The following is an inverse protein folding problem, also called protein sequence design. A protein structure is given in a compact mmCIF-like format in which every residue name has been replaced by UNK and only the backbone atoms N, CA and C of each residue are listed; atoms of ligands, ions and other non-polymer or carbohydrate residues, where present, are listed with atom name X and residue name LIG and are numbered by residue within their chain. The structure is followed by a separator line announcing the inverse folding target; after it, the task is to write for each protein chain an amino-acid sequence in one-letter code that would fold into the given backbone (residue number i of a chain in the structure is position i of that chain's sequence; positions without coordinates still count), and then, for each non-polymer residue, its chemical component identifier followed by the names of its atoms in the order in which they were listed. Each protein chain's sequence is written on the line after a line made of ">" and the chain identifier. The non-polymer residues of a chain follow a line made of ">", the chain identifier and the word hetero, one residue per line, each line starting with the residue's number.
data_IF_923938005653
#
_entry.id   IF_923938005653
#
_cell.length_a   1.000
_cell.length_b   1.000
_cell.length_c   1.000
_cell.angle_alpha   90.00
_cell.angle_beta   90.00
_cell.angle_gamma   90.00
#
_symmetry.space_group_name_H-M   'P 1'
#
loop_
_entity.id
_entity.type
_entity.pdbx_description
1 polymer ?
#
# COMPACT_ATOMS: atom_id res chain seq x y z
N UNK A 1 22.77 11.87 23.45
CA UNK A 1 21.55 12.36 22.56
C UNK A 1 21.10 11.94 20.88
N UNK A 2 20.75 10.87 20.87
CA UNK A 2 20.54 9.99 19.61
C UNK A 2 19.04 10.45 18.70
N UNK A 3 18.90 11.17 17.75
CA UNK A 3 18.03 12.04 17.16
C UNK A 3 17.31 10.69 16.22
N UNK A 4 15.90 10.34 16.88
CA UNK A 4 15.34 9.18 16.37
C UNK A 4 15.40 9.37 14.66
N UNK A 5 15.00 8.45 13.55
CA UNK A 5 14.57 8.41 12.30
C UNK A 5 14.36 9.60 11.44
N UNK A 6 15.70 9.58 10.43
CA UNK A 6 15.74 10.58 9.21
C UNK A 6 15.05 10.04 8.48
N UNK A 7 13.44 9.98 8.36
CA UNK A 7 12.88 9.75 7.09
C UNK A 7 12.57 10.92 6.81
N UNK A 8 13.30 11.22 6.34
CA UNK A 8 12.91 12.63 5.46
C UNK A 8 11.05 12.68 4.40
N UNK A 9 10.56 13.67 4.95
CA UNK A 9 8.97 13.81 3.98
C UNK A 9 9.31 14.28 2.86
N UNK A 10 9.20 12.99 2.25
CA UNK A 10 8.95 13.11 0.29
C UNK A 10 8.07 14.11 0.13
N UNK A 11 8.12 15.12 -1.08
CA UNK A 11 7.07 15.62 -1.32
C UNK A 11 6.75 15.21 -2.31
N UNK A 12 5.36 15.59 -3.19
CA UNK A 12 4.47 14.73 -3.99
C UNK A 12 5.13 14.39 -5.23
N UNK A 13 5.68 15.48 -6.11
CA UNK A 13 6.47 15.11 -6.68
C UNK A 13 7.57 13.92 -6.72
N UNK A 14 8.58 14.08 -5.84
CA UNK A 14 9.38 13.07 -5.40
C UNK A 14 8.87 11.38 -5.12
N UNK A 15 7.56 11.76 -4.61
CA UNK A 15 7.00 10.44 -4.43
C UNK A 15 6.43 9.19 -5.43
N UNK A 16 5.67 11.08 -6.39
CA UNK A 16 5.50 10.29 -7.58
C UNK A 16 7.22 9.84 -8.92
N UNK A 17 7.95 10.20 -8.57
CA UNK A 17 8.80 9.96 -9.25
C UNK A 17 9.77 8.60 -8.63
N UNK A 18 9.47 8.82 -6.95
CA UNK A 18 10.11 7.60 -6.96
C UNK A 18 9.14 5.92 -6.84
N UNK A 19 8.16 6.28 -7.07
CA UNK A 19 6.71 5.17 -7.63
C UNK A 19 6.93 5.63 -9.00
N UNK A 20 7.41 6.08 -9.92
CA UNK A 20 7.56 5.49 -11.06
C UNK A 20 8.67 4.49 -10.94
N UNK A 21 9.76 4.59 -11.03
CA UNK A 21 10.62 3.75 -10.82
C UNK A 21 10.97 2.67 -10.23
N UNK A 22 9.87 1.67 -10.55
CA UNK A 22 10.10 0.09 -9.93
C UNK A 22 11.27 -0.41 -9.69
N UNK A 23 12.41 -0.33 -10.54
CA UNK A 23 13.82 -0.90 -10.34
C UNK A 23 14.53 -0.14 -9.01
N UNK A 24 14.41 0.92 -8.63
CA UNK A 24 14.27 2.03 -7.39
C UNK A 24 13.83 1.15 -6.11
N UNK A 25 12.61 1.20 -6.15
CA UNK A 25 11.52 0.71 -5.08
C UNK A 25 12.29 -0.59 -4.82
N UNK A 26 12.22 -1.66 -5.90
CA UNK A 26 12.57 -2.81 -5.84
C UNK A 26 13.94 -2.84 -4.94
N UNK A 27 15.05 -2.24 -5.38
CA UNK A 27 16.51 -2.15 -5.32
C UNK A 27 16.80 -1.80 -3.29
N UNK A 28 15.49 -0.74 -3.09
CA UNK A 28 15.44 0.09 -1.54
C UNK A 28 15.06 -1.00 -0.92
N UNK A 29 13.62 -1.48 -1.33
CA UNK A 29 12.96 -2.88 -0.69
C UNK A 29 14.09 -4.23 -0.46
N UNK A 30 14.71 -4.41 -1.41
CA UNK A 30 15.59 -5.28 -1.03
C UNK A 30 16.56 -5.20 -0.23
N UNK A 31 17.08 -4.11 -0.75
CA UNK A 31 18.61 -3.37 0.59
C UNK A 31 17.77 -3.29 2.07
N UNK A 32 16.77 -3.13 2.20
CA UNK A 32 16.30 -3.23 3.25
C UNK A 32 15.37 -4.54 4.15
N UNK A 33 15.09 -5.74 3.60
CA UNK A 33 15.21 -6.77 3.74
C UNK A 33 16.93 -7.75 4.01
N UNK A 34 17.65 -7.15 3.37
CA UNK A 34 18.68 -7.87 3.60
C UNK A 34 19.40 -7.69 4.73
N UNK A 35 19.65 -6.02 5.02
CA UNK A 35 20.26 -5.62 5.99
C UNK A 35 19.61 -6.47 7.78
N UNK A 36 18.05 -6.42 7.15
CA UNK A 36 17.33 -7.52 8.64
C UNK A 36 17.54 -8.44 8.72
N UNK A 37 17.73 -9.14 7.21
CA UNK A 37 17.74 -10.87 7.70
C UNK A 37 19.44 -10.97 8.19
N UNK A 38 20.42 -9.87 7.55
CA UNK A 38 21.73 -10.01 8.28
C UNK A 38 21.61 -9.86 9.43
N UNK A 39 20.91 -9.46 10.29
CA UNK A 39 20.81 -8.54 11.64
C UNK A 39 20.42 -10.01 12.54
N UNK A 40 19.05 -10.74 11.81
CA UNK A 40 18.49 -11.87 12.47
C UNK A 40 19.65 -13.22 12.25
N UNK A 41 20.34 -13.47 11.18
CA UNK A 41 21.60 -14.12 10.87
C UNK A 41 22.67 -14.43 12.11
N UNK A 42 22.91 -12.98 12.24
CA UNK A 42 24.15 -12.56 13.24
C UNK A 42 23.80 -12.74 15.03
N UNK A 43 22.35 -12.81 14.90
CA UNK A 43 21.63 -12.96 16.31
C UNK A 43 21.72 -11.47 17.11
N UNK A 44 21.99 -10.82 16.20
CA UNK A 44 21.66 -9.06 16.52
C UNK A 44 20.05 -8.86 16.62
N UNK A 45 19.19 -9.84 16.21
CA UNK A 45 17.60 -9.64 16.15
C UNK A 45 16.57 -10.69 16.42
N UNK A 46 16.04 -10.87 17.58
CA UNK A 46 14.96 -11.67 17.65
C UNK A 46 14.21 -12.34 16.85
N UNK A 47 13.87 -13.43 16.50
CA UNK A 47 12.70 -14.26 15.57
C UNK A 47 11.48 -13.31 15.53
N UNK A 48 11.14 -12.60 16.99
CA UNK A 48 9.74 -11.83 17.12
C UNK A 48 10.10 -10.83 17.12
N UNK A 49 10.74 -10.14 16.63
CA UNK A 49 11.43 -8.84 16.44
C UNK A 49 11.39 -8.77 14.93
N UNK A 50 12.02 -9.57 14.20
CA UNK A 50 11.83 -9.80 12.81
C UNK A 50 10.46 -10.14 12.35
N UNK A 51 10.16 -11.21 12.62
CA UNK A 51 8.83 -11.72 11.69
C UNK A 51 7.83 -10.31 11.42
N UNK A 52 7.26 -9.51 12.60
CA UNK A 52 6.41 -8.48 12.20
C UNK A 52 7.09 -7.41 10.83
N UNK A 53 7.97 -6.74 11.13
CA UNK A 53 8.94 -6.50 10.17
C UNK A 53 9.32 -6.99 8.66
N UNK A 54 9.49 -8.40 9.07
CA UNK A 54 9.75 -8.94 7.85
C UNK A 54 8.29 -8.98 6.41
N UNK A 55 7.08 -9.21 7.50
CA UNK A 55 6.38 -9.34 6.85
C UNK A 55 5.33 -8.15 6.50
N UNK A 56 5.33 -6.69 7.33
CA UNK A 56 5.20 -5.26 7.06
C UNK A 56 6.05 -4.59 5.74
N UNK A 57 7.29 -5.26 5.56
CA UNK A 57 8.16 -4.90 4.27
C UNK A 57 8.07 -5.24 3.51
N UNK A 58 7.44 -6.32 3.56
CA UNK A 58 6.58 -7.61 2.05
C UNK A 58 5.33 -7.16 1.58
N UNK A 59 4.37 -6.64 2.57
CA UNK A 59 3.33 -6.03 2.27
C UNK A 59 3.48 -4.88 1.68
N UNK A 60 4.31 -3.72 2.36
CA UNK A 60 4.75 -2.41 1.26
C UNK A 60 5.30 -2.36 0.30
N UNK A 61 5.69 -3.77 -0.05
CA UNK A 61 6.76 -3.52 -1.47
C UNK A 61 5.64 -3.88 -2.49
N UNK A 62 4.78 -4.83 -2.21
CA UNK A 62 3.61 -5.40 -2.99
C UNK A 62 2.53 -4.01 -3.43
N UNK A 63 2.52 -3.25 -2.30
CA UNK A 63 1.03 -2.10 -2.11
C UNK A 63 1.95 -1.17 -3.05
N UNK A 64 3.84 -1.04 -2.73
CA UNK A 64 4.02 0.20 -3.77
C UNK A 64 4.01 -0.50 -5.58
N UNK A 65 4.44 -1.53 -5.67
CA UNK A 65 4.66 -1.89 -6.93
C UNK A 65 3.14 -2.01 -7.47
N UNK A 66 2.23 -2.42 -7.16
CA UNK A 66 0.77 -2.12 -7.09
C UNK A 66 0.35 -0.94 -7.51
N UNK A 67 0.78 0.34 -6.64
CA UNK A 67 0.77 1.82 -6.78
C UNK A 67 1.43 2.35 -7.90
N UNK A 68 2.41 1.72 -8.64
CA UNK A 68 3.31 2.01 -9.61
C UNK A 68 2.87 1.46 -10.79
N UNK A 69 1.91 0.23 -10.66
CA UNK A 69 1.52 -0.16 -12.36
C UNK A 69 0.50 0.51 -12.21
N UNK A 70 -0.38 1.23 -11.48
CA UNK A 70 -1.40 2.12 -11.42
C UNK A 70 -1.10 3.27 -11.77
N UNK A 71 -0.39 3.85 -11.65
CA UNK A 71 0.55 5.04 -11.68
C UNK A 71 0.52 5.23 -13.08
N UNK A 72 1.61 4.40 -13.73
CA UNK A 72 1.59 3.94 -15.25
C UNK A 72 0.58 4.15 -15.89
N UNK A 73 -0.40 2.76 -15.68
CA UNK A 73 -1.47 2.62 -16.26
C UNK A 73 -2.35 4.05 -16.66
N UNK A 74 -2.57 5.11 -15.62
CA UNK A 74 -2.60 6.49 -15.62
C UNK A 74 -2.40 7.07 -16.67
N UNK A 75 -0.95 7.22 -16.61
CA UNK A 75 0.02 8.41 -17.16
C UNK A 75 -0.14 7.29 -18.54
N UNK A 76 -0.36 6.09 -19.07
CA UNK A 76 0.00 5.55 -20.58
C UNK A 76 -1.78 6.24 -21.22
N UNK A 77 -2.91 5.96 -20.27
CA UNK A 77 -4.27 6.72 -20.42
C UNK A 77 -4.27 8.20 -20.68
N UNK A 78 -3.48 8.90 -20.33
CA UNK A 78 -3.29 10.62 -20.60
C UNK A 78 -2.82 10.61 -21.99
N UNK A 79 -1.23 10.21 -22.27
CA UNK A 79 -0.64 10.23 -22.97
C UNK A 79 -1.66 9.73 -24.65
N UNK A 80 -2.80 9.20 -24.20
CA UNK A 80 -3.07 8.27 -25.40
C UNK A 80 -4.60 9.28 -25.43
N UNK A 81 -4.98 9.77 -24.69
CA UNK A 81 -5.97 10.57 -24.40
C UNK A 81 -5.84 11.96 -25.38
N UNK A 82 -4.31 12.44 -25.06
CA UNK A 82 -4.39 13.68 -25.87
C UNK A 82 -4.62 14.62 -24.98
N UNK A 83 -4.90 14.79 -23.80
CA UNK A 83 -5.13 15.70 -22.40
C UNK A 83 -4.03 16.30 -22.48
N UNK A 84 -3.54 17.33 -22.71
CA UNK A 84 -2.19 18.29 -22.03
C UNK A 84 -2.52 17.82 -20.40
N UNK A 85 -1.31 17.94 -19.87
CA UNK A 85 -1.19 18.85 -18.58
C UNK A 85 -2.27 19.86 -18.27
N UNK A 86 -3.00 19.97 -17.08
CA UNK A 86 -3.09 21.14 -17.06
C UNK A 86 -1.75 22.04 -16.69
N UNK A 87 -1.68 22.69 -17.51
CA UNK A 87 0.28 23.51 -17.33
C UNK A 87 -0.51 24.52 -16.21
N UNK A 88 0.19 24.06 -15.15
CA UNK A 88 0.48 25.31 -13.93
C UNK A 88 0.50 26.60 -14.39
N UNK A 89 1.41 26.76 -15.85
CA UNK A 89 0.91 27.92 -16.29
C UNK A 89 -0.46 28.48 -16.87
N UNK A 90 -1.31 27.51 -17.47
CA UNK A 90 -2.59 28.05 -17.73
C UNK A 90 -3.54 28.21 -16.52
N UNK A 91 -3.35 28.12 -15.64
CA UNK A 91 -3.87 28.33 -13.92
C UNK A 91 -3.51 29.74 -13.09
N UNK A 92 -2.02 29.62 -13.80
CA UNK A 92 -1.20 30.80 -13.63
C UNK A 92 -1.42 31.93 -14.06
N UNK A 93 -2.02 31.54 -15.24
CA UNK A 93 -2.31 33.15 -16.29
C UNK A 93 -3.59 33.15 -16.06
N UNK A 94 -4.82 32.23 -16.18
CA UNK A 94 -6.03 32.83 -15.60
C UNK A 94 -5.92 33.62 -14.11
N UNK A 95 -5.18 33.19 -12.98
CA UNK A 95 -4.98 34.19 -12.33
C UNK A 95 -3.96 35.41 -12.19
N UNK A 96 -3.48 35.61 -13.32
CA UNK A 96 -2.68 36.73 -13.51
C UNK A 96 -3.66 37.98 -14.19
N UNK A 97 -4.86 37.43 -15.09
CA UNK A 97 -5.43 38.39 -15.86
C UNK A 97 -7.22 38.50 -14.99
N UNK A 98 -7.37 38.14 -13.95
CA UNK A 98 -8.20 38.62 -13.47
C UNK A 98 -8.48 39.43 -11.84
N UNK A 99 -8.15 40.61 -11.50
CA UNK A 99 -8.09 41.51 -10.65
C UNK A 99 -9.74 41.30 -9.76
N UNK A 100 -9.48 40.08 -8.59
CA UNK A 100 -10.60 40.01 -7.53
C UNK A 100 -11.39 41.33 -7.48
N UNK A 101 -12.47 41.29 -8.21
CA UNK A 101 -13.78 42.08 -7.65
C UNK A 101 -14.03 42.18 -6.44
N UNK A 102 -14.01 43.25 -5.29
CA UNK A 102 -14.15 42.69 -3.98
C UNK A 102 -15.79 42.81 -3.87
N UNK A 103 -16.59 41.75 -3.68
CA UNK A 103 -18.36 41.48 -3.44
C UNK A 103 -18.21 41.91 -2.23
N UNK A 104 -19.48 42.94 -2.25
CA UNK A 104 -19.96 43.59 -1.28
C UNK A 104 -20.19 42.39 -0.39
N UNK A 105 -19.99 42.64 0.94
CA UNK A 105 -20.07 41.74 2.05
C UNK A 105 -21.92 42.34 2.50
N UNK A 106 -22.61 41.29 1.78
CA UNK A 106 -24.29 41.23 2.43
C UNK A 106 -24.33 40.14 3.39
N UNK A 107 -24.21 40.92 4.60
CA UNK A 107 -24.71 40.50 5.99
C UNK A 107 -25.98 39.58 6.10
N UNK A 108 -26.02 38.04 6.20
CA UNK A 108 -27.06 37.41 6.54
C UNK A 108 -26.89 37.39 8.03
N UNK A 109 -28.28 37.77 9.05
CA UNK A 109 -28.10 37.77 10.13
C UNK A 109 -28.26 36.42 10.70
N UNK A 110 -28.28 35.57 11.46
CA UNK A 110 -29.22 34.88 12.32
C UNK A 110 -30.33 34.50 12.93
N UNK A 111 -31.56 34.54 12.57
CA UNK A 111 -32.85 34.34 12.78
C UNK A 111 -33.18 33.03 13.29
N UNK A 112 -33.31 32.56 14.37
CA UNK A 112 -33.95 31.61 14.93
C UNK A 112 -34.70 31.29 14.94
N UNK A 113 -35.75 30.05 14.98
CA UNK A 113 -36.90 29.45 16.03
C UNK A 113 -37.91 28.91 14.42
N UNK A 114 -38.60 28.40 14.29
CA UNK A 114 -38.81 26.76 15.83
C UNK A 114 -40.20 25.51 14.53
N UNK A 115 -39.45 24.51 14.24
CA UNK A 115 -39.82 23.10 14.80
C UNK A 115 -38.98 22.18 14.34
N UNK A 116 -39.31 21.01 15.96
CA UNK A 116 -39.43 19.96 15.46
C UNK A 116 -38.06 19.38 16.12
N UNK A 117 -37.33 18.73 17.11
CA UNK A 117 -36.56 17.78 17.21
C UNK A 117 -36.84 16.33 16.81
N UNK A 118 -35.74 15.76 16.01
CA UNK A 118 -35.92 14.45 15.29
C UNK A 118 -35.61 13.97 16.32
N UNK A 119 -36.15 12.50 17.04
CA UNK A 119 -35.89 11.14 18.30
C UNK A 119 -34.63 11.24 18.10
N UNK A 120 -34.33 10.66 19.11
CA UNK A 120 -33.03 9.93 19.64
C UNK A 120 -33.34 8.18 19.92
N UNK A 121 -33.14 7.45 18.98
CA UNK A 121 -32.53 5.98 19.55
C UNK A 121 -31.90 4.70 18.38
N UNK A 122 -31.22 4.36 18.64
CA UNK A 122 -30.16 3.68 19.34
C UNK A 122 -28.76 3.27 18.12
N UNK A 123 -28.09 3.47 18.73
CA UNK A 123 -26.42 2.70 18.68
C UNK A 123 -26.71 0.89 17.78
N UNK A 124 -26.99 1.22 16.26
CA UNK A 124 -26.33 -0.38 15.72
C UNK A 124 -24.46 0.01 15.11
N UNK A 125 -24.03 -0.75 16.59
CA UNK A 125 -22.77 -1.33 16.45
C UNK A 125 -22.88 -2.18 15.55
N UNK A 126 -22.37 -2.95 14.74
CA UNK A 126 -22.19 -4.23 14.37
C UNK A 126 -21.77 -5.41 15.11
N UNK A 127 -22.33 -6.35 15.46
CA UNK A 127 -22.27 -7.51 16.58
C UNK A 127 -20.72 -7.69 16.54
N UNK A 128 -20.17 -7.61 17.29
CA UNK A 128 -18.70 -8.16 17.59
C UNK A 128 -19.18 -9.74 18.21
N UNK A 129 -19.78 -10.72 17.26
CA UNK A 129 -19.31 -12.11 17.46
C UNK A 129 -20.01 -13.09 16.03
N UNK A 130 -18.38 -12.72 15.59
CA UNK A 130 -18.70 -14.81 14.10
C UNK A 130 -17.63 -15.09 14.41
N UNK A 131 -17.12 -14.91 15.82
CA UNK A 131 -16.22 -16.38 15.59
C UNK A 131 -16.65 -17.87 15.29
N UNK A 132 -16.27 -18.45 14.49
CA UNK A 132 -16.48 -19.70 13.68
C UNK A 132 -16.02 -20.69 14.54
N UNK A 133 -16.96 -21.49 15.18
CA UNK A 133 -16.56 -22.16 16.69
C UNK A 133 -16.11 -23.56 15.80
N UNK A 134 -15.57 -23.84 15.95
CA UNK A 134 -15.10 -25.48 15.08
C UNK A 134 -15.39 -26.37 15.45
N UNK A 135 -16.34 -27.33 14.50
CA UNK A 135 -17.18 -28.41 15.12
C UNK A 135 -16.06 -29.57 15.61
N UNK A 136 -16.52 -29.38 17.03
CA UNK A 136 -15.83 -30.84 17.90
C UNK A 136 -16.66 -32.23 17.60
N UNK A 137 -15.43 -32.89 17.52
CA UNK A 137 -15.90 -34.29 17.23
C UNK A 137 -16.76 -35.13 15.98
N UNK A 138 -15.89 -35.75 15.41
CA UNK A 138 -16.91 -36.46 14.29
C UNK A 138 -15.44 -37.47 13.22
N UNK A 139 -14.62 -38.18 14.05
CA UNK A 139 -14.05 -39.14 13.27
C UNK A 139 -14.80 -40.73 13.68
N UNK A 140 -15.48 -41.44 12.79
CA UNK A 140 -13.89 -42.40 11.61
C UNK A 140 -13.78 -42.59 10.54
N UNK A 141 -13.28 -42.75 9.91
CA UNK A 141 -13.07 -43.98 9.05
C UNK A 141 -12.44 -43.39 7.30
N UNK A 142 -11.94 -44.05 6.77
CA UNK A 142 -11.53 -44.56 4.91
C UNK A 142 -10.53 -43.54 4.77
N UNK A 143 -9.62 -44.48 3.56
CA UNK A 143 -8.65 -44.85 3.80
C UNK A 143 -7.50 -44.59 3.37
N UNK A 144 -6.53 -44.42 3.28
CA UNK A 144 -4.87 -44.63 2.66
C UNK A 144 -5.01 -44.15 1.25
N UNK A 145 -5.02 -43.40 0.57
CA UNK A 145 -4.51 -43.40 -0.72
C UNK A 145 -3.55 -43.43 -0.98
N UNK A 146 -2.78 -43.97 -1.78
CA UNK A 146 -1.18 -44.27 -1.73
C UNK A 146 -0.58 -42.27 -2.52
N UNK A 147 0.52 -41.61 -1.97
CA UNK A 147 0.99 -40.58 -2.16
C UNK A 147 1.69 -40.88 -4.38
N UNK A 148 1.72 -40.42 -4.84
CA UNK A 148 2.31 -40.32 -6.30
C UNK A 148 3.60 -39.81 -5.61
N UNK A 149 4.60 -40.95 -5.15
CA UNK A 149 6.19 -41.05 -5.25
C UNK A 149 6.58 -40.52 -6.36
N UNK A 150 7.43 -39.29 -5.79
CA UNK A 150 8.68 -38.66 -6.73
C UNK A 150 9.11 -39.44 -7.59
N UNK A 151 9.15 -38.84 -8.96
CA UNK A 151 9.51 -38.97 -10.40
C UNK A 151 11.05 -39.28 -9.71
N UNK A 152 11.87 -40.24 -10.07
CA UNK A 152 13.45 -40.02 -9.73
C UNK A 152 13.87 -39.06 -10.69
N UNK A 153 14.75 -37.95 -10.74
CA UNK A 153 15.15 -37.03 -12.28
C UNK A 153 16.41 -38.09 -12.65
N UNK A 154 16.97 -38.35 -13.56
CA UNK A 154 17.40 -38.96 -14.32
C UNK A 154 19.01 -37.93 -14.36
N UNK A 155 20.15 -38.81 -13.92
CA UNK A 155 20.99 -38.48 -13.61
C UNK A 155 21.68 -38.29 -15.16
N UNK A 156 22.18 -36.73 -15.38
CA UNK A 156 22.58 -36.62 -17.13
C UNK A 156 24.44 -36.93 -16.86
N UNK A 157 24.90 -37.65 -17.40
CA UNK A 157 26.35 -37.22 -17.36
C UNK A 157 27.33 -36.10 -17.71
N UNK A 158 28.44 -35.60 -17.56
CA UNK A 158 28.99 -34.50 -17.77
C UNK A 158 29.47 -34.52 -18.61
N UNK A 159 29.75 -33.47 -20.33
CA UNK A 159 30.98 -33.76 -20.82
C UNK A 159 32.11 -33.44 -20.78
N UNK A 160 33.29 -33.54 -21.37
CA UNK A 160 34.58 -33.26 -21.07
C UNK A 160 34.84 -32.01 -21.51
N UNK A 161 35.91 -31.66 -20.22
CA UNK A 161 36.38 -30.50 -20.95
C UNK A 161 37.49 -30.48 -21.52
N UNK A 162 37.68 -29.81 -23.07
CA UNK A 162 38.44 -29.01 -23.76
C UNK A 162 38.99 -28.09 -23.52
#
# INVERSE_FOLDING_TARGET
>A
PGSPGRFGILSTGQLRDLLQDEPKLDRIVRLSRKGQMEQLLLGEQSLEAFLPAFQRGRALAHLRRTQAEKLQELLRRRERSGQPAPTAAAAAAAAAAEPPKPFPAAAVLPTGAARGPPPSVPRSLPPLDSRPVPPLKGSPGCPLGPAPLLSPRPSQPEPPHR
#
